data_IF_484137063221
#
_entry.id   IF_484137063221
#
_cell.length_a   1.000
_cell.length_b   1.000
_cell.length_c   1.000
_cell.angle_alpha   90.00
_cell.angle_beta   90.00
_cell.angle_gamma   90.00
#
_symmetry.space_group_name_H-M   'P 1'
#
loop_
_entity.id
_entity.type
_entity.pdbx_description
1 polymer ?
#
# COMPACT_ATOMS: atom_id res chain seq x y z
N UNK A 1 -9.90 21.34 -11.64
CA UNK A 1 -10.19 20.50 -11.22
C UNK A 1 -10.34 19.31 -11.63
N UNK A 2 -11.20 18.90 -12.51
CA UNK A 2 -11.62 17.70 -12.99
C UNK A 2 -10.57 16.94 -14.20
N UNK A 3 -9.46 17.58 -14.42
CA UNK A 3 -8.49 17.43 -15.03
C UNK A 3 -7.34 16.29 -13.58
N UNK A 4 -7.05 17.21 -12.81
CA UNK A 4 -6.45 16.33 -11.56
C UNK A 4 -6.68 15.05 -11.09
N UNK A 5 -8.27 15.35 -10.57
CA UNK A 5 -8.86 14.34 -10.01
C UNK A 5 -8.92 13.02 -10.83
N UNK A 6 -9.00 13.27 -11.99
CA UNK A 6 -8.67 11.63 -13.14
C UNK A 6 -7.31 11.54 -13.43
N UNK A 7 -6.05 12.80 -13.35
CA UNK A 7 -4.68 12.06 -13.15
C UNK A 7 -4.14 11.07 -12.41
N UNK A 8 -4.91 11.38 -10.78
CA UNK A 8 -4.60 11.12 -9.48
C UNK A 8 -5.15 9.32 -9.85
N UNK A 9 -7.03 9.63 -10.24
CA UNK A 9 -7.33 8.06 -9.92
C UNK A 9 -6.43 7.41 -10.80
N UNK A 10 -6.06 7.49 -11.88
CA UNK A 10 -5.01 6.90 -13.17
C UNK A 10 -4.29 5.96 -12.48
N UNK A 11 -3.27 6.83 -11.30
CA UNK A 11 -2.12 7.19 -10.51
C UNK A 11 -2.66 5.49 -9.69
N UNK A 12 -3.87 5.57 -9.24
CA UNK A 12 -4.21 4.97 -8.22
C UNK A 12 -4.51 3.51 -8.98
N UNK A 13 -5.15 3.50 -9.77
CA UNK A 13 -5.46 2.24 -11.05
C UNK A 13 -4.30 1.50 -11.71
N UNK A 14 -3.30 2.01 -11.66
CA UNK A 14 -2.12 1.89 -12.18
C UNK A 14 -1.24 0.87 -10.99
N UNK A 15 -1.75 1.39 -9.83
CA UNK A 15 -1.00 0.88 -8.55
C UNK A 15 -1.97 -0.36 -8.84
N UNK A 16 -3.30 -0.13 -8.31
CA UNK A 16 -4.05 -1.58 -8.65
C UNK A 16 -3.47 -2.65 -9.68
N UNK A 17 -3.16 -2.13 -10.92
CA UNK A 17 -3.13 -3.24 -11.91
C UNK A 17 -1.59 -4.20 -11.89
N UNK A 18 -0.48 -2.74 -11.48
CA UNK A 18 0.46 -3.73 -11.66
C UNK A 18 0.95 -4.63 -9.89
N UNK A 19 0.18 -4.43 -8.91
CA UNK A 19 0.11 -4.96 -8.18
C UNK A 19 -1.31 -6.07 -7.99
N UNK A 20 -1.60 -6.78 -9.21
CA UNK A 20 -2.98 -6.90 -9.33
C UNK A 20 -3.90 -7.23 -7.99
N UNK A 21 -4.70 -6.16 -7.53
CA UNK A 21 -5.70 -5.44 -6.86
C UNK A 21 -6.95 -5.34 -7.19
N UNK A 22 -7.97 -5.82 -6.96
CA UNK A 22 -9.13 -5.49 -7.67
C UNK A 22 -9.76 -3.80 -6.38
N UNK A 23 -9.72 -2.57 -7.89
CA UNK A 23 -9.60 -1.33 -7.30
C UNK A 23 -11.18 -0.84 -6.65
N UNK A 24 -11.89 -1.67 -7.00
CA UNK A 24 -13.29 -1.64 -6.04
C UNK A 24 -13.54 -2.47 -4.57
N UNK A 25 -12.51 -3.13 -4.28
CA UNK A 25 -12.53 -3.86 -3.24
C UNK A 25 -11.33 -2.82 -2.13
N UNK A 26 -10.08 -2.18 -2.98
CA UNK A 26 -9.80 -1.31 -2.44
C UNK A 26 -10.65 -0.29 -2.06
N UNK A 27 -11.29 0.47 -2.59
CA UNK A 27 -12.12 1.61 -2.37
C UNK A 27 -12.96 1.33 -1.60
N UNK A 28 -13.58 0.13 -1.57
CA UNK A 28 -14.51 -0.14 -0.41
C UNK A 28 -13.73 -0.35 1.00
N UNK A 29 -12.59 -0.81 1.37
CA UNK A 29 -11.88 -0.97 2.41
C UNK A 29 -11.19 0.26 2.71
N UNK A 30 -11.12 1.17 1.77
CA UNK A 30 -10.24 2.64 2.13
C UNK A 30 -11.62 3.45 3.03
N UNK A 31 -13.06 3.30 2.40
CA UNK A 31 -13.97 4.11 2.50
C UNK A 31 -14.34 3.53 4.03
N UNK A 32 -14.30 2.32 4.32
CA UNK A 32 -14.67 1.36 5.54
C UNK A 32 -13.60 1.89 6.77
N UNK A 33 -12.41 2.12 6.38
CA UNK A 33 -11.04 2.69 7.18
C UNK A 33 -10.90 4.12 7.39
N UNK A 34 -11.53 4.71 6.65
CA UNK A 34 -11.39 6.36 6.79
C UNK A 34 -12.88 6.82 6.25
N UNK A 35 -13.67 6.65 6.65
CA UNK A 35 -14.89 7.35 5.80
C UNK A 35 -15.07 8.74 6.11
N UNK A 36 -14.51 9.40 7.01
CA UNK A 36 -14.59 10.84 7.31
C UNK A 36 -13.10 11.44 5.83
N UNK A 37 -12.67 10.77 5.37
CA UNK A 37 -12.07 11.33 4.50
C UNK A 37 -12.27 10.85 3.16
N UNK A 38 -13.66 10.68 2.91
CA UNK A 38 -14.79 10.28 1.38
C UNK A 38 -15.75 10.99 1.63
N UNK A 39 -16.14 12.10 2.78
CA UNK A 39 -17.20 12.62 2.90
C UNK A 39 -17.27 13.74 1.80
N UNK A 40 -16.18 14.04 0.94
CA UNK A 40 -16.10 15.55 0.38
C UNK A 40 -16.37 14.45 -0.80
N UNK A 41 -16.09 13.60 -1.20
CA UNK A 41 -15.37 12.74 -2.58
C UNK A 41 -14.40 11.66 -2.83
N UNK A 42 -13.77 11.05 -3.65
CA UNK A 42 -12.55 10.66 -3.64
C UNK A 42 -11.39 11.06 -3.40
N UNK A 43 -10.94 10.20 -2.33
CA UNK A 43 -10.16 10.88 -1.50
C UNK A 43 -8.81 10.13 -2.02
N UNK A 44 -7.95 10.04 -3.39
CA UNK A 44 -7.00 9.52 -4.10
C UNK A 44 -5.84 9.08 -3.15
N UNK A 45 -5.29 9.55 -2.52
CA UNK A 45 -4.38 9.33 -1.42
C UNK A 45 -4.88 8.46 -0.36
N UNK A 46 -5.80 8.40 0.10
CA UNK A 46 -6.27 7.15 0.56
C UNK A 46 -6.22 5.76 0.02
N UNK A 47 -6.69 6.16 -1.14
CA UNK A 47 -6.86 4.67 -2.05
C UNK A 47 -5.62 3.99 -2.38
N UNK A 48 -4.82 5.00 -2.55
CA UNK A 48 -2.92 4.86 -2.89
C UNK A 48 -2.68 4.00 -1.60
N UNK A 49 -2.95 5.10 -0.59
CA UNK A 49 -2.01 4.29 0.54
C UNK A 49 -2.91 3.02 1.10
N UNK A 50 -4.34 2.70 1.11
CA UNK A 50 -4.93 1.39 0.86
C UNK A 50 -3.92 0.30 0.12
N UNK A 51 -4.61 0.88 -1.03
CA UNK A 51 -3.36 -0.07 -1.78
C UNK A 51 -2.22 -1.02 -1.53
N UNK A 52 -1.29 0.17 -1.40
CA UNK A 52 0.18 -0.24 -1.39
C UNK A 52 -0.08 -1.09 0.33
N UNK A 53 -0.52 -0.56 1.09
CA UNK A 53 -0.94 -1.36 2.38
C UNK A 53 -1.42 -2.77 2.44
N UNK A 54 -2.63 -3.12 1.14
CA UNK A 54 -3.26 -4.30 1.21
C UNK A 54 -2.01 -4.94 0.56
N UNK A 55 -1.55 -4.58 -0.81
CA UNK A 55 -0.73 -5.63 -1.32
C UNK A 55 0.84 -6.15 -0.23
N UNK A 56 1.35 -4.75 0.92
CA UNK A 56 2.00 -5.83 1.37
C UNK A 56 1.62 -5.88 2.82
N UNK A 57 0.54 -5.93 3.38
CA UNK A 57 -0.04 -6.78 3.92
C UNK A 57 -0.54 -8.44 3.90
N UNK A 58 -0.74 -8.36 2.47
CA UNK A 58 -0.71 -9.75 2.17
C UNK A 58 0.61 -10.47 1.98
N UNK A 59 1.57 -10.09 1.27
CA UNK A 59 2.68 -10.68 1.28
C UNK A 59 3.34 -11.06 2.72
N UNK A 60 3.15 -10.20 3.96
CA UNK A 60 3.40 -10.65 4.99
C UNK A 60 3.00 -11.78 5.46
N UNK A 61 1.73 -11.71 4.95
CA UNK A 61 0.77 -12.55 5.59
C UNK A 61 0.88 -14.05 5.48
N UNK A 62 1.40 -13.92 4.03
CA UNK A 62 1.46 -15.28 3.36
C UNK A 62 2.78 -15.90 4.11
N UNK A 63 4.25 -14.88 4.65
CA UNK A 63 5.19 -15.16 5.20
C UNK A 63 4.90 -15.88 6.69
N UNK A 64 4.50 -14.98 7.48
CA UNK A 64 3.93 -14.82 8.89
C UNK A 64 2.77 -14.89 8.94
N UNK A 65 2.06 -15.60 9.45
CA UNK A 65 0.46 -15.79 9.75
C UNK A 65 -0.08 -15.07 11.38
N UNK A 66 0.68 -15.03 11.76
CA UNK A 66 0.94 -14.24 13.35
C UNK A 66 0.73 -12.71 12.94
N UNK A 67 1.33 -12.15 11.43
CA UNK A 67 1.01 -10.91 11.12
C UNK A 67 0.03 -9.82 10.64
N UNK A 68 -0.35 -9.23 11.62
CA UNK A 68 -1.80 -8.07 11.73
C UNK A 68 -1.79 -7.71 10.68
N UNK A 69 -2.38 -7.85 9.39
CA UNK A 69 -2.50 -6.72 8.59
C UNK A 69 -2.44 -5.11 8.55
N UNK A 70 -3.17 -4.71 9.87
CA UNK A 70 -2.97 -3.30 10.53
C UNK A 70 -1.70 -3.48 11.38
N UNK A 71 -0.87 -3.98 11.28
CA UNK A 71 -0.01 -3.84 12.81
C UNK A 71 1.63 -3.36 12.59
N UNK A 72 2.06 -3.82 11.21
CA UNK A 72 3.36 -3.31 10.99
C UNK A 72 3.53 -2.15 10.52
N UNK A 73 3.09 -1.29 10.59
CA UNK A 73 3.64 -0.32 9.94
C UNK A 73 5.03 0.81 10.38
N UNK A 74 5.96 -0.43 10.78
CA UNK A 74 6.97 0.19 11.62
C UNK A 74 7.86 -0.80 9.90
N UNK A 75 6.91 -2.10 9.94
CA UNK A 75 8.38 -2.41 8.20
C UNK A 75 7.85 -1.92 7.53
N UNK A 76 7.37 -0.80 7.20
CA UNK A 76 7.55 -0.06 5.85
C UNK A 76 6.81 1.39 6.16
N UNK A 77 6.69 2.15 5.05
CA UNK A 77 6.35 3.45 4.94
C UNK A 77 5.64 3.83 3.56
N UNK A 78 4.43 4.24 3.76
CA UNK A 78 3.65 4.54 2.30
C UNK A 78 3.44 5.71 2.35
N UNK A 79 3.88 6.54 1.14
CA UNK A 79 3.52 8.01 0.73
C UNK A 79 2.30 7.51 -0.05
N UNK A 80 1.21 8.46 -0.13
CA UNK A 80 0.14 8.22 -0.88
C UNK A 80 -0.32 9.39 -2.08
N UNK A 81 0.73 9.81 -1.85
CA UNK A 81 0.52 11.10 -2.74
C UNK A 81 0.55 10.91 -4.19
N UNK A 82 -0.56 10.97 -4.74
CA UNK A 82 -0.68 10.80 -6.25
C UNK A 82 0.45 11.09 -6.95
N UNK A 83 0.49 12.30 -6.93
CA UNK A 83 1.90 13.08 -7.85
C UNK A 83 2.99 12.15 -8.00
N UNK A 84 3.07 11.63 -6.53
CA UNK A 84 4.75 10.69 -6.48
C UNK A 84 4.28 10.22 -4.84
N UNK A 85 3.68 8.84 -5.84
CA UNK A 85 3.04 7.86 -4.25
C UNK A 85 5.00 7.30 -4.10
N UNK A 86 5.03 6.96 -2.87
CA UNK A 86 6.04 6.00 -2.20
C UNK A 86 5.77 4.88 -1.09
N UNK A 87 6.84 3.61 -1.01
CA UNK A 87 6.33 2.74 -0.88
C UNK A 87 8.17 2.70 -0.40
N UNK A 88 8.68 2.59 0.89
CA UNK A 88 10.02 2.26 1.87
C UNK A 88 9.82 1.03 2.45
N UNK A 89 10.68 0.08 2.46
CA UNK A 89 10.65 -0.81 3.53
C UNK A 89 11.82 -0.41 4.43
N UNK A 90 11.72 -0.88 5.81
CA UNK A 90 12.42 -0.12 6.84
C UNK A 90 12.84 -1.70 7.23
N UNK A 91 14.38 -2.11 6.41
CA UNK A 91 14.84 -3.27 6.75
C UNK A 91 15.84 -3.41 8.09
N UNK A 92 16.00 -2.33 8.59
CA UNK A 92 16.25 -1.90 9.92
C UNK A 92 15.11 -2.59 11.05
N UNK A 93 14.62 -1.92 10.87
CA UNK A 93 13.44 -2.61 12.06
C UNK A 93 12.51 -3.85 11.55
N UNK A 94 12.30 -4.28 10.24
CA UNK A 94 12.18 -5.76 10.38
C UNK A 94 13.25 -6.78 10.86
N UNK A 95 14.80 -6.00 10.43
CA UNK A 95 15.82 -7.59 11.04
C UNK A 95 15.51 -6.84 12.49
N UNK A 96 15.19 -6.20 12.96
CA UNK A 96 15.12 -6.09 14.94
C UNK A 96 13.76 -6.67 15.38
N UNK A 97 12.88 -7.15 14.49
CA UNK A 97 11.52 -7.59 14.74
C UNK A 97 11.70 -9.15 14.38
N UNK A 98 12.34 -9.42 13.69
CA UNK A 98 12.34 -10.80 12.99
C UNK A 98 13.40 -11.30 13.46
N UNK A 99 12.98 -12.65 13.25
CA UNK A 99 14.73 -13.62 13.26
C UNK A 99 15.09 -13.37 11.69
N UNK A 100 16.53 -13.23 11.53
CA UNK A 100 17.23 -13.34 10.11
C UNK A 100 16.50 -13.84 9.21
N UNK A 101 16.47 -15.34 9.38
CA UNK A 101 15.71 -15.76 8.00
C UNK A 101 14.09 -15.47 7.82
N UNK A 102 13.54 -14.72 8.45
CA UNK A 102 12.19 -14.29 8.37
C UNK A 102 12.44 -13.12 8.08
N UNK A 103 13.12 -12.08 8.16
CA UNK A 103 13.30 -10.58 8.11
C UNK A 103 13.61 -10.43 6.76
N UNK A 104 14.87 -11.88 5.98
CA UNK A 104 15.25 -11.52 4.69
C UNK A 104 14.05 -11.75 3.77
N UNK A 105 13.18 -13.16 4.15
CA UNK A 105 11.90 -13.12 3.52
C UNK A 105 10.69 -11.94 3.79
N UNK A 106 10.70 -11.31 4.52
CA UNK A 106 9.85 -10.20 4.73
C UNK A 106 10.21 -9.20 3.65
N UNK A 107 11.90 -8.63 3.49
CA UNK A 107 12.06 -7.79 2.95
C UNK A 107 11.81 -7.89 1.49
N UNK A 108 12.06 -8.99 1.11
CA UNK A 108 12.35 -9.72 -0.49
C UNK A 108 10.99 -9.47 -1.00
N UNK A 109 9.63 -10.23 0.19
CA UNK A 109 8.74 -10.18 -0.25
C UNK A 109 7.81 -8.54 0.00
N UNK A 110 8.46 -7.54 0.57
CA UNK A 110 8.23 -6.25 0.36
C UNK A 110 8.58 -5.68 -0.55
N UNK A 111 9.90 -5.75 -1.29
CA UNK A 111 10.36 -5.14 -2.26
C UNK A 111 9.53 -5.84 -3.47
N UNK A 112 8.72 -6.59 -3.57
CA UNK A 112 7.54 -7.22 -4.99
C UNK A 112 6.35 -6.44 -4.75
N UNK A 113 6.23 -5.19 -3.93
CA UNK A 113 5.12 -4.00 -3.90
C UNK A 113 5.79 -3.24 -5.04
N UNK A 114 4.95 -3.33 -6.13
CA UNK A 114 5.08 -2.22 -7.66
C UNK A 114 4.65 -0.82 -7.82
N UNK A 115 5.41 -0.05 -8.26
CA UNK A 115 5.30 1.40 -7.82
C UNK A 115 4.61 1.93 -9.35
N UNK A 116 3.60 2.76 -9.62
CA UNK A 116 3.20 2.82 -10.71
C UNK A 116 4.32 3.72 -11.65
N UNK A 117 4.55 3.42 -12.88
CA UNK A 117 5.44 3.58 -13.85
C UNK A 117 4.97 4.87 -14.32
N UNK A 118 5.66 6.12 -14.22
CA UNK A 118 5.76 7.67 -14.19
C UNK A 118 5.68 7.70 -15.96
N UNK A 119 5.12 7.50 -16.74
CA UNK A 119 5.14 8.43 -18.15
C UNK A 119 5.61 9.52 -18.17
#
# INVERSE_FOLDING_TARGET
MEDQNKRDMTVFHQICEVNELDPNAITEKAKERFPEKFENGPNVERLIWTALNHRAGALIQDLDQSADSDGDKAAYSIDGDPAAPGFVVNEENIRSQYSPEVAEKIIDALGQVQMPIRA
#
